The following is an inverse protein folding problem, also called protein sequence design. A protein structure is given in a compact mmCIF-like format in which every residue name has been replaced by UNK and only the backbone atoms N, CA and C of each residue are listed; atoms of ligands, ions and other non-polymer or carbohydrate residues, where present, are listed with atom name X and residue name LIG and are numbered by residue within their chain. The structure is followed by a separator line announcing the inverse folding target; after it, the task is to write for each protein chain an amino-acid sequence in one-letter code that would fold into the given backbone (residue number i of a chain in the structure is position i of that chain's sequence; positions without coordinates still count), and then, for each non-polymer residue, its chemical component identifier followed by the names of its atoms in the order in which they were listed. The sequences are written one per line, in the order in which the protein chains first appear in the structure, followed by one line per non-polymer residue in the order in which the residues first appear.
data_IF_495713636931
#
_entry.id   IF_495713636931
#
_cell.length_a   1.000
_cell.length_b   1.000
_cell.length_c   1.000
_cell.angle_alpha   90.00
_cell.angle_beta   90.00
_cell.angle_gamma   90.00
#
_symmetry.space_group_name_H-M   'P 1'
#
loop_
_entity.id
_entity.type
_entity.pdbx_description
1 polymer ?
#
# COMPACT_ATOMS: atom_id res chain seq x y z
N UNK A 1 2.68 -1.51 16.08
CA UNK A 1 2.42 -2.74 15.37
C UNK A 1 3.44 -2.63 13.90
N UNK A 2 3.65 -3.95 13.38
CA UNK A 2 4.17 -4.17 11.87
C UNK A 2 3.39 -4.41 11.01
N UNK A 3 3.35 -3.90 9.89
CA UNK A 3 2.64 -4.68 8.66
C UNK A 3 3.58 -4.97 7.38
N UNK A 4 3.28 -5.61 6.58
CA UNK A 4 3.58 -6.14 5.65
C UNK A 4 3.02 -5.92 4.23
N UNK A 5 4.13 -4.56 3.90
CA UNK A 5 3.86 -3.69 2.53
C UNK A 5 3.97 -5.18 1.47
N UNK A 6 4.44 -5.45 1.60
CA UNK A 6 4.67 -6.71 0.48
C UNK A 6 3.51 -7.73 0.12
N UNK A 7 2.68 -8.11 1.51
CA UNK A 7 1.87 -8.74 0.95
C UNK A 7 0.78 -8.14 0.99
N UNK A 8 0.41 -6.72 1.15
CA UNK A 8 -0.52 -5.60 0.65
C UNK A 8 -0.40 -5.51 -0.66
N UNK A 9 0.87 -5.58 -1.92
CA UNK A 9 0.55 -4.93 -2.85
C UNK A 9 0.88 -6.43 -3.76
N UNK A 10 0.93 -7.56 -3.43
CA UNK A 10 1.79 -8.76 -4.06
C UNK A 10 0.72 -9.23 -5.29
N UNK A 11 -0.52 -9.04 -5.10
CA UNK A 11 -1.36 -9.47 -6.09
C UNK A 11 -1.59 -8.42 -7.56
N UNK A 12 -1.26 -7.25 -6.90
CA UNK A 12 -1.05 -6.00 -8.44
C UNK A 12 0.18 -6.22 -9.27
N UNK A 13 -0.46 -5.76 -10.78
CA UNK A 13 0.77 -5.89 -11.79
C UNK A 13 0.17 -5.10 -12.74
N UNK A 14 1.41 -4.52 -13.42
CA UNK A 14 1.84 -3.53 -14.29
C UNK A 14 1.79 -3.82 -15.78
N UNK A 15 1.37 -3.11 -16.37
CA UNK A 15 1.50 -3.28 -18.11
C UNK A 15 2.53 -2.35 -18.43
N UNK A 16 3.63 -2.90 -18.49
CA UNK A 16 4.63 -2.58 -19.08
C UNK A 16 4.57 -2.41 -20.60
N UNK A 17 5.27 -1.52 -21.29
CA UNK A 17 5.40 -1.76 -22.82
C UNK A 17 6.00 -0.70 -23.57
N UNK A 18 5.99 -0.25 -25.00
CA UNK A 18 6.03 0.94 -25.35
C UNK A 18 4.96 1.12 -26.49
N UNK A 19 4.92 2.29 -26.92
CA UNK A 19 4.49 2.67 -27.73
C UNK A 19 4.76 2.59 -29.52
N UNK A 20 5.14 1.71 -30.16
CA UNK A 20 5.45 1.92 -31.14
C UNK A 20 4.95 2.24 -32.69
N UNK A 21 3.48 2.77 -32.39
CA UNK A 21 2.33 3.05 -33.14
C UNK A 21 1.32 3.61 -32.09
N UNK A 22 -0.31 3.65 -32.60
CA UNK A 22 -0.83 4.50 -31.45
C UNK A 22 -1.42 3.72 -30.64
N UNK A 23 -0.76 2.15 -30.73
CA UNK A 23 -1.30 0.99 -29.51
C UNK A 23 -0.15 0.65 -28.65
N UNK A 24 -0.01 0.66 -27.37
CA UNK A 24 0.96 0.25 -26.83
C UNK A 24 1.22 -1.18 -26.87
N UNK A 25 2.26 -2.02 -27.03
CA UNK A 25 2.57 -2.96 -27.01
C UNK A 25 2.83 -3.70 -26.08
N UNK A 26 2.49 -4.49 -25.16
CA UNK A 26 3.25 -5.42 -24.39
C UNK A 26 2.85 -6.25 -23.31
N UNK A 27 2.68 -6.62 -22.30
CA UNK A 27 2.22 -7.67 -21.11
C UNK A 27 2.33 -6.76 -19.92
N UNK A 28 0.95 -7.91 -19.16
CA UNK A 28 1.04 -7.54 -17.42
C UNK A 28 2.48 -8.28 -16.86
N UNK A 29 2.91 -7.75 -15.76
CA UNK A 29 4.09 -8.47 -14.72
C UNK A 29 3.71 -8.24 -13.79
N UNK A 30 3.55 -9.29 -12.67
CA UNK A 30 3.27 -9.27 -11.24
C UNK A 30 4.95 -8.81 -10.36
N UNK A 31 4.28 -8.09 -9.29
CA UNK A 31 4.96 -7.48 -8.49
C UNK A 31 6.48 -8.55 -7.98
N UNK A 32 5.90 -9.72 -8.11
CA UNK A 32 7.17 -10.74 -7.67
C UNK A 32 8.15 -11.05 -8.86
N UNK A 33 6.95 -10.72 -10.09
CA UNK A 33 8.01 -10.33 -11.51
C UNK A 33 8.61 -9.51 -11.98
N UNK A 34 9.00 -8.52 -11.94
CA UNK A 34 9.44 -7.04 -11.64
C UNK A 34 10.25 -6.96 -10.22
N UNK A 35 10.51 -8.11 -9.25
CA UNK A 35 11.69 -7.45 -8.32
C UNK A 35 12.90 -8.77 -8.59
N UNK A 36 12.17 -9.32 -9.36
CA UNK A 36 13.53 -10.37 -9.89
C UNK A 36 13.77 -10.27 -11.35
N UNK A 37 13.59 -9.04 -12.07
CA UNK A 37 13.56 -8.65 -13.38
C UNK A 37 14.62 -7.49 -13.05
N UNK A 38 14.91 -6.34 -14.61
CA UNK A 38 16.00 -5.53 -14.80
C UNK A 38 14.61 -4.85 -15.78
N UNK A 39 15.31 -3.46 -15.66
CA UNK A 39 15.16 -2.72 -17.07
C UNK A 39 15.71 -3.38 -18.43
N UNK A 40 16.43 -3.82 -17.99
CA UNK A 40 17.43 -4.32 -19.11
C UNK A 40 16.82 -5.63 -19.71
N UNK A 41 16.31 -6.76 -18.75
CA UNK A 41 15.97 -7.67 -19.38
C UNK A 41 14.53 -7.89 -20.13
N UNK A 42 14.11 -6.29 -19.07
CA UNK A 42 12.40 -6.01 -20.21
C UNK A 42 12.71 -5.90 -21.26
N UNK A 43 13.25 -4.64 -21.21
CA UNK A 43 13.91 -4.20 -22.60
C UNK A 43 13.80 -5.16 -23.39
N UNK A 44 15.42 -5.96 -23.49
CA UNK A 44 15.72 -6.96 -24.62
C UNK A 44 14.12 -7.69 -24.72
N UNK A 45 13.21 -8.41 -23.94
CA UNK A 45 12.44 -9.19 -24.27
C UNK A 45 11.35 -8.62 -25.31
N UNK A 46 11.46 -6.69 -24.86
CA UNK A 46 10.43 -6.03 -25.83
C UNK A 46 11.18 -5.75 -27.19
N UNK A 47 12.29 -5.36 -27.15
CA UNK A 47 12.72 -5.30 -28.75
C UNK A 47 13.18 -6.73 -29.71
N UNK A 48 13.66 -7.87 -28.64
CA UNK A 48 13.08 -9.10 -29.18
C UNK A 48 11.69 -9.18 -30.32
N UNK A 49 10.73 -9.20 -28.99
CA UNK A 49 9.15 -9.66 -29.73
C UNK A 49 8.60 -8.24 -29.98
N UNK A 50 8.87 -7.35 -29.83
CA UNK A 50 8.11 -5.90 -30.62
C UNK A 50 8.62 -5.29 -31.42
N UNK A 51 10.21 -4.80 -31.35
CA UNK A 51 10.94 -4.27 -32.48
C UNK A 51 11.92 -5.03 -33.40
N UNK A 52 11.42 -6.18 -34.11
CA UNK A 52 12.58 -7.56 -34.22
C UNK A 52 13.59 -6.51 -35.29
N UNK A 53 12.30 -5.51 -35.99
CA UNK A 53 13.45 -4.42 -36.89
C UNK A 53 13.89 -3.66 -36.50
N UNK A 54 14.20 -3.28 -35.72
CA UNK A 54 14.97 -1.68 -34.93
C UNK A 54 14.69 -0.60 -35.39
N UNK A 55 13.10 -0.60 -34.78
CA UNK A 55 12.61 1.15 -35.31
C UNK A 55 13.34 2.35 -33.92
N UNK A 56 13.70 3.50 -34.80
CA UNK A 56 14.52 4.14 -33.46
C UNK A 56 14.51 4.61 -32.00
N UNK A 57 12.85 4.65 -31.96
CA UNK A 57 12.01 5.10 -30.97
C UNK A 57 11.02 4.54 -30.17
N UNK A 58 11.36 3.64 -29.41
CA UNK A 58 10.65 3.08 -28.46
C UNK A 58 10.93 3.46 -26.96
N UNK A 59 10.44 4.15 -26.21
CA UNK A 59 10.34 4.41 -24.61
C UNK A 59 9.53 3.28 -24.03
N UNK A 60 9.97 2.18 -23.12
CA UNK A 60 9.32 1.28 -22.64
C UNK A 60 9.04 2.03 -20.95
N UNK A 61 7.84 2.13 -21.13
CA UNK A 61 7.09 2.54 -19.74
C UNK A 61 6.01 1.83 -19.04
N UNK A 62 5.29 2.47 -17.73
CA UNK A 62 4.46 1.44 -17.45
C UNK A 62 3.22 2.64 -17.93
N UNK A 63 2.40 1.58 -18.18
CA UNK A 63 0.76 2.48 -19.01
C UNK A 63 -0.65 1.97 -17.76
N UNK A 64 -0.62 0.84 -17.41
CA UNK A 64 -1.87 0.51 -16.56
C UNK A 64 -0.89 -0.18 -15.74
N UNK A 65 -2.08 -0.32 -14.37
CA UNK A 65 -1.94 -0.82 -13.38
C UNK A 65 -3.40 -1.53 -12.68
N UNK A 66 -3.25 -2.97 -12.80
CA UNK A 66 -4.18 -3.71 -12.00
C UNK A 66 -4.21 -3.70 -10.63
N UNK A 67 -4.37 -2.62 -9.92
CA UNK A 67 -4.23 -2.28 -8.36
C UNK A 67 -5.64 -2.55 -8.10
N UNK A 68 -5.61 -4.06 -7.34
CA UNK A 68 -5.60 -4.04 -6.43
C UNK A 68 -6.22 -4.03 -4.80
N UNK A 69 -4.59 -3.54 -4.90
CA UNK A 69 -4.01 -2.93 -3.36
C UNK A 69 -4.81 -1.50 -3.24
N UNK A 70 -5.16 -0.75 -4.47
CA UNK A 70 -5.81 0.55 -4.28
C UNK A 70 -4.67 1.18 -3.89
N UNK A 71 -3.27 1.35 -3.72
CA UNK A 71 -2.44 1.92 -3.32
C UNK A 71 -1.62 2.83 -4.65
N UNK A 72 -1.33 1.97 -5.27
CA UNK A 72 -0.29 2.64 -6.74
C UNK A 72 -0.95 4.56 -7.10
N UNK A 73 -0.32 5.18 -7.66
CA UNK A 73 -0.73 6.17 -8.12
C UNK A 73 -0.15 6.85 -9.01
N UNK A 74 -0.15 7.71 -10.31
CA UNK A 74 0.19 8.38 -10.87
C UNK A 74 1.32 8.05 -11.76
N UNK A 75 2.41 8.23 -12.39
CA UNK A 75 3.38 7.89 -13.47
C UNK A 75 4.35 6.81 -12.97
N UNK A 76 4.88 5.86 -13.61
CA UNK A 76 6.35 5.19 -13.02
C UNK A 76 7.01 4.75 -13.85
N UNK A 77 8.29 5.26 -14.61
CA UNK A 77 9.02 4.75 -15.06
C UNK A 77 9.15 3.12 -14.12
N UNK A 78 9.99 2.44 -15.39
CA UNK A 78 10.33 0.74 -15.25
C UNK A 78 11.41 0.60 -14.20
N UNK A 79 12.34 1.87 -14.61
CA UNK A 79 13.50 1.05 -13.26
C UNK A 79 13.35 1.28 -11.85
N UNK A 80 12.77 2.59 -12.12
CA UNK A 80 12.28 3.49 -10.79
C UNK A 80 11.05 2.54 -9.77
N UNK A 81 10.13 1.64 -10.61
CA UNK A 81 9.15 1.01 -9.81
C UNK A 81 9.83 -0.47 -9.57
N UNK A 82 10.77 -1.25 -10.32
CA UNK A 82 11.46 -1.77 -10.05
C UNK A 82 12.07 -1.68 -8.37
N UNK A 83 12.83 -0.48 -8.31
CA UNK A 83 13.79 -0.16 -7.13
C UNK A 83 12.58 0.03 -6.55
N UNK A 84 11.62 0.55 -6.32
CA UNK A 84 10.39 0.91 -5.40
C UNK A 84 10.32 -0.77 -5.10
N UNK A 85 9.88 -1.47 -5.44
CA UNK A 85 9.44 -2.77 -5.58
C UNK A 85 10.37 -3.83 -4.62
N UNK A 86 11.42 -3.14 -4.46
CA UNK A 86 12.68 -4.43 -4.38
C UNK A 86 12.97 -3.61 -2.84
N UNK A 87 12.77 -2.18 -2.64
CA UNK A 87 12.66 -1.64 -1.53
C UNK A 87 11.79 -2.26 -0.42
N UNK A 88 10.95 -2.14 -1.03
CA UNK A 88 9.39 -2.96 -0.26
C UNK A 88 9.63 -4.25 0.21
N UNK A 89 9.97 -4.70 -0.68
CA UNK A 89 10.13 -6.45 -0.45
C UNK A 89 11.41 -6.60 0.50
N UNK A 90 12.55 -6.09 0.08
CA UNK A 90 13.48 -6.09 1.49
C UNK A 90 13.52 -5.39 2.56
N UNK A 91 12.70 -4.18 2.88
CA UNK A 91 11.96 -3.76 4.61
C UNK A 91 11.20 -5.08 4.67
N UNK A 92 10.46 -5.48 4.44
CA UNK A 92 9.42 -6.41 4.84
C UNK A 92 8.68 -5.95 5.64
N UNK A 93 8.87 -5.50 6.82
CA UNK A 93 7.78 -5.24 8.13
C UNK A 93 8.01 -3.43 7.98
N UNK A 94 6.87 -2.64 8.25
CA UNK A 94 7.04 -1.26 8.65
C UNK A 94 6.57 -1.31 9.73
N UNK A 95 7.29 -0.43 10.93
CA UNK A 95 6.63 0.10 12.08
C UNK A 95 5.86 0.80 12.12
N UNK A 96 4.29 0.96 12.30
CA UNK A 96 3.01 2.36 12.63
C UNK A 96 2.62 2.12 13.53
N UNK A 97 2.52 3.59 13.82
CA UNK A 97 1.81 4.27 15.21
C UNK A 97 0.75 4.63 14.62
N UNK A 98 -0.46 3.56 14.77
CA UNK A 98 -2.20 4.26 15.02
C UNK A 98 -2.60 4.71 16.20
N UNK A 99 -1.64 4.55 17.04
CA UNK A 99 -2.45 5.05 18.71
C UNK A 99 -4.17 4.28 18.27
N UNK A 100 -4.22 2.75 17.49
CA UNK A 100 -5.44 1.97 17.93
C UNK A 100 -5.08 0.64 18.75
N UNK A 101 -6.24 0.39 18.97
CA UNK A 101 -5.80 -1.06 20.37
C UNK A 101 -6.69 -1.56 19.91
N UNK A 102 -6.26 -3.17 19.95
CA UNK A 102 -7.72 -3.97 19.92
C UNK A 102 -9.05 -3.68 21.71
N UNK A 103 -10.23 -4.04 21.18
CA UNK A 103 -10.73 -3.13 22.22
C UNK A 103 -11.59 -4.15 23.33
N UNK A 104 -10.36 -4.33 24.22
CA UNK A 104 -10.62 -5.49 25.13
C UNK A 104 -10.93 -4.34 26.25
N UNK A 105 -11.09 -5.11 27.51
CA UNK A 105 -11.44 -4.66 29.11
C UNK A 105 -10.02 -4.35 29.55
N UNK A 106 -8.77 -4.86 29.13
CA UNK A 106 -7.64 -4.59 29.37
C UNK A 106 -7.08 -3.29 28.62
N UNK A 107 -7.57 -2.78 27.30
CA UNK A 107 -7.24 -1.21 27.54
C UNK A 107 -7.55 -0.71 27.96
N UNK A 108 -8.47 -0.70 28.86
CA UNK A 108 -8.98 0.56 30.02
C UNK A 108 -8.08 0.50 31.17
N UNK A 109 -7.64 -0.83 31.45
CA UNK A 109 -6.76 -0.90 32.99
C UNK A 109 -5.04 -0.20 32.50
N UNK A 110 -4.84 -0.48 31.18
CA UNK A 110 -3.23 -0.03 29.93
C UNK A 110 -3.25 1.62 29.62
N UNK A 111 -4.47 2.24 29.73
CA UNK A 111 -4.04 3.40 29.79
C UNK A 111 -4.13 4.46 31.26
N UNK A 112 -4.09 3.77 32.00
CA UNK A 112 -4.17 4.46 33.44
C UNK A 112 -5.01 5.45 33.39
N UNK A 113 -5.92 5.62 33.00
CA UNK A 113 -6.77 6.70 33.05
C UNK A 113 -7.86 6.72 34.50
N UNK A 114 -8.24 7.81 35.06
CA UNK A 114 -8.89 7.76 36.19
C UNK A 114 -10.37 7.24 35.45
N UNK A 115 -11.30 6.96 36.53
CA UNK A 115 -12.59 6.49 35.78
C UNK A 115 -13.14 8.04 35.04
N UNK A 116 -13.37 8.63 35.54
CA UNK A 116 -13.62 10.13 35.24
C UNK A 116 -13.03 10.79 34.21
N UNK A 117 -11.92 10.45 33.36
CA UNK A 117 -11.59 10.40 32.03
C UNK A 117 -12.14 9.86 31.56
N UNK A 118 -11.46 8.33 31.47
CA UNK A 118 -12.84 7.39 30.56
C UNK A 118 -14.36 8.29 30.34
N UNK A 119 -14.84 8.35 31.57
CA UNK A 119 -16.26 8.09 31.24
C UNK A 119 -16.42 9.84 30.33
N UNK A 120 -15.87 10.67 30.56
CA UNK A 120 -14.91 11.71 29.99
C UNK A 120 -15.50 11.65 28.31
N UNK A 121 -14.37 10.64 28.19
CA UNK A 121 -13.52 9.95 26.65
C UNK A 121 -14.90 9.20 25.99
N UNK A 122 -15.35 8.68 26.92
CA UNK A 122 -16.36 7.52 26.08
C UNK A 122 -17.33 8.80 25.74
N UNK A 123 -18.07 9.93 26.92
CA UNK A 123 -18.93 10.63 26.64
C UNK A 123 -18.82 11.19 25.39
N UNK A 124 -17.66 12.32 25.00
CA UNK A 124 -17.63 13.01 24.10
C UNK A 124 -16.81 11.92 22.92
N UNK A 125 -17.00 10.98 23.05
CA UNK A 125 -16.27 9.91 21.87
C UNK A 125 -16.99 9.46 21.03
N UNK A 126 -16.48 8.83 20.24
CA UNK A 126 -16.81 8.17 18.70
C UNK A 126 -16.93 7.08 18.95
N UNK A 127 -17.94 6.10 20.23
CA UNK A 127 -18.41 4.79 20.00
C UNK A 127 -19.51 4.49 19.10
N UNK A 128 -19.36 3.97 17.74
CA UNK A 128 -19.92 3.35 16.93
C UNK A 128 -20.31 2.27 17.56
N UNK A 129 -19.85 1.41 18.10
CA UNK A 129 -20.19 -0.31 18.80
C UNK A 129 -19.21 -0.21 19.96
N UNK A 130 -20.19 -0.63 20.51
CA UNK A 130 -19.38 -1.84 22.04
C UNK A 130 -18.56 -3.11 21.68
N UNK A 131 -19.10 -3.75 20.58
CA UNK A 131 -18.56 -4.83 20.25
C UNK A 131 -17.62 -4.35 18.83
N UNK A 132 -16.98 -3.20 18.92
CA UNK A 132 -16.35 -2.95 17.65
C UNK A 132 -15.05 -3.86 18.20
N UNK A 133 -13.90 -3.96 17.33
CA UNK A 133 -12.70 -5.04 17.02
C UNK A 133 -11.60 -4.02 17.90
N UNK A 134 -11.76 -2.78 17.68
CA UNK A 134 -11.07 -1.84 17.87
C UNK A 134 -11.34 -0.40 18.62
N UNK A 135 -10.49 -0.15 19.17
CA UNK A 135 -10.39 1.53 20.07
C UNK A 135 -8.88 2.02 19.81
N UNK A 136 -9.73 3.65 20.01
CA UNK A 136 -8.48 4.27 19.84
C UNK A 136 -8.71 5.76 20.35
N UNK A 137 -8.07 6.60 19.83
CA UNK A 137 -8.05 8.08 20.45
C UNK A 137 -8.74 9.23 18.99
N UNK A 138 -9.60 9.90 18.98
CA UNK A 138 -9.40 10.97 18.32
C UNK A 138 -8.66 12.31 18.53
N UNK A 139 -8.64 13.01 17.44
CA UNK A 139 -7.96 14.17 17.38
C UNK A 139 -8.13 15.34 18.72
N UNK A 140 -9.07 14.74 19.47
CA UNK A 140 -9.84 15.69 20.20
C UNK A 140 -9.28 14.72 22.38
N UNK A 141 -8.54 13.56 21.59
CA UNK A 141 -8.29 12.08 22.79
C UNK A 141 -9.25 11.98 23.76
N UNK A 142 -10.48 11.89 22.73
CA UNK A 142 -11.57 11.12 23.18
C UNK A 142 -11.49 9.68 22.33
N UNK A 143 -12.07 9.08 23.02
CA UNK A 143 -11.86 7.56 22.50
C UNK A 143 -13.15 7.36 21.04
N UNK A 144 -12.85 6.58 19.87
CA UNK A 144 -13.21 6.25 18.61
C UNK A 144 -12.66 4.78 18.41
N UNK A 145 -13.95 4.02 17.96
CA UNK A 145 -13.89 2.67 18.07
C UNK A 145 -13.98 2.10 16.35
N UNK A 146 -13.52 1.31 16.10
CA UNK A 146 -13.15 0.93 14.59
C UNK A 146 -13.54 -0.76 14.87
N UNK A 147 -14.18 -0.94 13.34
CA UNK A 147 -14.66 -2.27 13.21
C UNK A 147 -13.31 -2.79 12.44
N UNK A 148 -13.05 -3.76 12.30
CA UNK A 148 -12.07 -4.56 11.01
C UNK A 148 -11.83 -3.56 10.18
N UNK A 149 -12.94 -3.59 8.95
CA UNK A 149 -13.02 -2.64 8.24
C UNK A 149 -12.25 -1.22 8.06
N UNK A 150 -12.84 -0.53 8.96
CA UNK A 150 -12.26 1.03 9.72
C UNK A 150 -10.76 0.85 9.93
N UNK A 151 -10.34 -0.10 10.63
CA UNK A 151 -9.13 -0.49 10.95
C UNK A 151 -8.01 -0.38 9.94
N UNK A 152 -8.53 -1.11 8.79
CA UNK A 152 -7.70 -1.48 7.47
C UNK A 152 -7.36 -0.42 6.66
N UNK A 153 -9.08 0.70 6.86
CA UNK A 153 -8.53 1.57 5.43
C UNK A 153 -7.73 2.80 6.88
N UNK A 154 -7.34 2.53 8.34
CA UNK A 154 -6.36 3.78 8.31
C UNK A 154 -4.91 2.77 8.34
N UNK A 155 -4.92 1.73 8.46
CA UNK A 155 -3.37 1.35 8.22
C UNK A 155 -3.27 1.39 5.75
N UNK A 156 -4.12 1.42 5.48
CA UNK A 156 -4.31 1.58 4.18
C UNK A 156 -3.62 3.22 3.66
N UNK A 157 -4.43 4.32 4.49
CA UNK A 157 -3.93 5.38 4.27
C UNK A 157 -2.83 5.95 5.02
N UNK A 158 -2.42 5.28 5.73
CA UNK A 158 -1.09 5.41 6.31
C UNK A 158 -0.03 5.18 5.50
N UNK A 159 -0.41 3.89 4.76
CA UNK A 159 0.95 3.31 4.02
C UNK A 159 0.61 4.08 2.77
N UNK A 160 -0.67 4.78 2.54
CA UNK A 160 -0.53 5.79 1.68
C UNK A 160 0.81 7.17 1.77
N UNK A 161 0.73 7.42 3.27
CA UNK A 161 1.44 8.45 3.51
C UNK A 161 3.00 7.86 3.44
N UNK A 162 3.45 6.86 3.39
CA UNK A 162 4.61 6.36 2.86
C UNK A 162 4.95 6.45 1.49
N UNK A 163 6.18 7.12 1.13
CA UNK A 163 6.12 7.75 0.26
C UNK A 163 6.87 6.61 -0.70
N UNK A 164 6.36 5.94 -0.69
CA UNK A 164 6.38 4.25 -1.55
C UNK A 164 5.51 4.15 -3.05
N UNK A 165 4.10 4.71 -2.95
CA UNK A 165 2.96 4.59 -3.68
C UNK A 165 2.95 5.74 -4.24
#
# INVERSE_FOLDING_TARGET
MQINVYEMIEDDKFFIGSYPDNFSKGRWFTVEELIYSSYEKIEDEYLDKYNPNGQSELELGVFDVDNVSGLWSGEYDVSSLIDKLREIESTGYYEIDLEIYEFTEEFFEETGMSIYDVARAVYFGNIKGWNDDYIGFNGYGNFETYSETDYQSQIDMYVKDLDLF
#
